data_IF_003414886014
#
_entry.id   IF_003414886014
#
_cell.length_a   1.000
_cell.length_b   1.000
_cell.length_c   1.000
_cell.angle_alpha   90.00
_cell.angle_beta   90.00
_cell.angle_gamma   90.00
#
_symmetry.space_group_name_H-M   'P 1'
#
loop_
_entity.id
_entity.type
_entity.pdbx_description
1 polymer ?
#
# COMPACT_ATOMS: atom_id res chain seq x y z
N UNK A 1 -4.76 10.19 -1.76
CA UNK A 1 -3.86 9.59 -1.37
C UNK A 1 -4.52 9.15 -0.04
N UNK A 2 -4.01 9.56 1.19
CA UNK A 2 -4.29 9.17 2.51
C UNK A 2 -6.02 8.92 2.28
N UNK A 3 -6.62 9.87 2.16
CA UNK A 3 -8.08 10.07 2.33
C UNK A 3 -8.92 8.70 1.71
N UNK A 4 -9.00 8.38 0.75
CA UNK A 4 -8.95 6.96 -0.25
C UNK A 4 -8.46 5.85 0.30
N UNK A 5 -7.49 5.69 0.90
CA UNK A 5 -6.80 4.64 1.86
C UNK A 5 -7.69 4.57 3.29
N UNK A 6 -7.89 5.35 3.85
CA UNK A 6 -8.61 5.65 5.30
C UNK A 6 -10.02 4.88 4.88
N UNK A 7 -10.71 5.53 3.53
CA UNK A 7 -12.19 4.98 3.46
C UNK A 7 -11.75 3.95 2.76
N UNK A 8 -10.98 3.53 1.93
CA UNK A 8 -11.02 1.82 1.69
C UNK A 8 -10.56 0.94 2.83
N UNK A 9 -9.80 1.05 4.17
CA UNK A 9 -9.57 0.51 5.55
C UNK A 9 -10.80 0.35 6.04
N UNK A 10 -11.68 1.36 6.13
CA UNK A 10 -12.58 1.52 6.46
C UNK A 10 -14.41 0.72 5.71
N UNK A 11 -14.21 0.21 4.62
CA UNK A 11 -14.88 -0.18 4.14
C UNK A 11 -14.86 -1.06 4.14
N UNK A 12 -13.28 -1.79 4.06
CA UNK A 12 -12.92 -3.56 4.36
C UNK A 12 -12.52 -4.10 5.39
N UNK A 13 -12.69 -3.44 6.36
CA UNK A 13 -12.45 -3.68 7.64
C UNK A 13 -10.91 -4.31 7.93
N UNK A 14 -10.83 -4.62 8.98
CA UNK A 14 -9.44 -5.08 9.84
C UNK A 14 -8.92 -6.15 9.51
N UNK A 15 -9.90 -7.27 8.81
CA UNK A 15 -9.49 -8.54 8.51
C UNK A 15 -8.90 -8.63 7.51
N UNK A 16 -9.01 -7.66 6.47
CA UNK A 16 -8.10 -7.75 5.31
C UNK A 16 -7.11 -6.94 4.73
N UNK A 17 -6.15 -7.39 4.68
CA UNK A 17 -4.64 -6.65 4.15
C UNK A 17 -4.29 -6.41 3.21
N UNK A 18 -4.00 -4.85 2.88
CA UNK A 18 -3.64 -4.19 1.58
C UNK A 18 -2.27 -3.92 1.26
N UNK A 19 -2.13 -4.13 0.17
CA UNK A 19 -0.62 -4.06 -0.12
C UNK A 19 -0.61 -2.71 -1.09
N UNK A 20 0.75 -1.94 -1.58
CA UNK A 20 0.22 -1.06 -2.64
C UNK A 20 2.43 -0.46 -3.41
N UNK A 21 2.24 -0.78 -4.41
CA UNK A 21 3.34 -0.47 -5.07
C UNK A 21 3.65 0.85 -5.25
N UNK A 22 4.92 1.37 -4.74
CA UNK A 22 4.85 2.59 -4.60
C UNK A 22 6.24 3.20 -6.02
N UNK A 23 6.14 4.33 -6.56
CA UNK A 23 7.38 4.85 -6.66
C UNK A 23 8.54 5.35 -5.84
N UNK A 24 9.62 5.45 -6.16
CA UNK A 24 10.61 5.78 -4.63
C UNK A 24 10.33 7.10 -4.41
N UNK A 25 9.69 8.75 -5.15
CA UNK A 25 9.48 9.62 -4.31
C UNK A 25 8.49 9.62 -3.35
N UNK A 26 7.37 8.84 -3.61
CA UNK A 26 6.22 8.23 -2.54
C UNK A 26 6.58 8.05 -1.78
N UNK A 27 7.31 6.83 -1.16
CA UNK A 27 7.59 5.89 -0.19
C UNK A 27 7.57 6.76 0.96
N UNK A 28 8.00 7.69 1.32
CA UNK A 28 7.82 8.44 2.69
C UNK A 28 6.69 8.98 3.19
N UNK A 29 5.49 9.14 1.86
CA UNK A 29 4.53 9.98 2.16
C UNK A 29 3.79 8.56 3.32
N UNK A 30 4.00 7.23 2.56
CA UNK A 30 2.83 6.04 3.00
C UNK A 30 3.37 5.76 4.11
N UNK A 31 4.66 5.46 4.25
CA UNK A 31 5.35 5.36 5.24
C UNK A 31 4.87 6.54 6.57
N UNK A 32 5.09 7.86 6.48
CA UNK A 32 4.55 8.41 7.38
C UNK A 32 2.84 8.37 7.80
N UNK A 33 1.79 7.40 6.93
CA UNK A 33 0.37 7.07 7.24
C UNK A 33 0.32 6.05 7.51
N UNK A 34 1.30 5.23 7.95
CA UNK A 34 1.55 4.44 9.22
C UNK A 34 0.92 3.26 8.33
N UNK A 35 1.97 3.12 6.98
CA UNK A 35 1.90 1.85 6.21
C UNK A 35 3.28 0.87 5.92
N UNK A 36 3.27 -0.33 7.03
CA UNK A 36 4.51 -0.37 6.54
C UNK A 36 5.48 -1.50 5.19
N UNK A 37 6.39 -0.55 5.58
CA UNK A 37 7.79 -1.36 4.16
C UNK A 37 7.83 -2.38 4.25
N UNK A 38 7.58 -2.70 3.06
CA UNK A 38 7.54 -4.64 2.75
C UNK A 38 9.13 -4.97 2.42
N UNK A 39 9.75 -5.40 3.11
CA UNK A 39 11.13 -5.56 2.77
C UNK A 39 11.19 -7.10 1.35
N UNK A 40 12.20 -7.23 0.52
CA UNK A 40 11.95 -8.42 -0.27
C UNK A 40 10.59 -9.05 -0.29
N UNK A 41 9.78 -8.43 -1.04
CA UNK A 41 8.93 -8.17 -2.04
C UNK A 41 9.21 -8.75 -3.29
N UNK A 42 8.72 -9.98 -3.58
CA UNK A 42 8.95 -10.33 -5.31
C UNK A 42 7.87 -10.26 -5.76
N UNK A 43 7.73 -10.24 -7.33
CA UNK A 43 6.35 -9.75 -8.13
C UNK A 43 6.95 -10.43 -9.79
N UNK A 44 5.77 -10.94 -10.03
CA UNK A 44 5.69 -11.36 -11.59
C UNK A 44 4.65 -10.29 -12.10
N UNK A 45 5.19 -9.67 -12.91
CA UNK A 45 4.19 -8.73 -13.64
C UNK A 45 3.06 -9.26 -14.54
N UNK A 46 2.47 -8.65 -15.41
CA UNK A 46 1.32 -9.38 -16.54
C UNK A 46 2.41 -8.93 -17.37
N UNK A 47 2.69 -10.49 -18.33
CA UNK A 47 2.80 -10.55 -19.30
C UNK A 47 2.12 -10.76 -20.65
N UNK A 48 2.29 -10.12 -21.52
CA UNK A 48 1.68 -10.47 -22.55
C UNK A 48 1.46 -11.37 -23.44
#
# INVERSE_FOLDING_TARGET
GKGLLDEARRQLGPSVAMSLISVPDAVGFYERIGMARMPDAFWFGRER
#
